data_IF_987321991058
#
_entry.id   IF_987321991058
#
_cell.length_a   1.000
_cell.length_b   1.000
_cell.length_c   1.000
_cell.angle_alpha   90.00
_cell.angle_beta   90.00
_cell.angle_gamma   90.00
#
_symmetry.space_group_name_H-M   'P 1'
#
loop_
_entity.id
_entity.type
_entity.pdbx_description
1 polymer ?
#
# COMPACT_ATOMS: atom_id res chain seq x y z
N UNK A 1 -0.58 13.25 9.61
CA UNK A 1 -0.73 12.63 9.42
C UNK A 1 -0.29 10.70 9.16
N UNK A 2 -0.78 10.19 9.32
CA UNK A 2 -0.20 8.74 9.21
C UNK A 2 0.73 8.46 7.85
N UNK A 3 1.89 8.04 7.75
CA UNK A 3 2.69 7.64 6.64
C UNK A 3 1.96 6.98 5.47
N UNK A 4 1.24 5.38 6.53
CA UNK A 4 0.67 4.24 5.48
C UNK A 4 -0.14 4.92 4.82
N UNK A 5 -1.15 5.78 5.48
CA UNK A 5 -1.90 6.64 4.65
C UNK A 5 -1.52 7.19 3.33
N UNK A 6 -0.57 8.33 3.61
CA UNK A 6 0.10 9.19 2.59
C UNK A 6 0.60 8.28 1.43
N UNK A 7 0.91 7.36 2.05
CA UNK A 7 1.56 6.09 0.65
C UNK A 7 0.33 5.72 -0.08
N UNK A 8 -0.89 5.26 0.39
CA UNK A 8 -2.24 4.85 -0.06
C UNK A 8 -2.10 6.37 -0.78
N UNK A 9 -2.19 7.58 -0.73
CA UNK A 9 -2.90 8.71 -1.42
C UNK A 9 -1.60 8.73 -2.33
N UNK A 10 -0.46 8.62 -1.99
CA UNK A 10 0.37 8.82 -2.96
C UNK A 10 0.50 8.12 -4.49
N UNK A 11 -0.35 6.75 -4.15
CA UNK A 11 -0.63 5.74 -5.55
C UNK A 11 -2.01 6.25 -6.12
N UNK A 12 -3.09 6.74 -5.11
CA UNK A 12 -4.11 7.01 -5.87
C UNK A 12 -5.26 8.37 -5.24
N UNK A 13 -4.26 9.76 -5.49
CA UNK A 13 -4.09 10.47 -5.95
C UNK A 13 -5.53 10.79 -5.60
N UNK A 14 -6.35 10.93 -6.99
CA UNK A 14 -8.18 11.12 -6.98
C UNK A 14 -8.80 10.24 -5.90
N UNK A 15 -8.42 9.25 -5.19
CA UNK A 15 -9.37 8.84 -3.87
C UNK A 15 -8.69 9.18 -2.87
N UNK A 16 -7.89 9.66 -2.73
CA UNK A 16 -7.76 10.56 -1.16
C UNK A 16 -8.49 10.73 -0.30
N UNK A 17 -10.00 10.93 -0.57
CA UNK A 17 -10.66 11.66 0.51
C UNK A 17 -11.53 10.04 0.68
N UNK A 18 -11.75 9.13 0.01
CA UNK A 18 -11.95 7.94 0.42
C UNK A 18 -11.33 7.00 1.06
N UNK A 19 -9.57 7.02 0.72
CA UNK A 19 -8.94 6.52 1.29
C UNK A 19 -8.95 7.14 2.99
N UNK A 20 -8.54 8.45 3.30
CA UNK A 20 -9.11 8.59 4.45
C UNK A 20 -10.01 8.46 5.31
N UNK A 21 -11.36 8.67 4.93
CA UNK A 21 -12.66 7.97 5.23
C UNK A 21 -12.52 5.95 5.78
N UNK A 22 -12.30 5.98 4.51
CA UNK A 22 -12.40 4.14 4.99
C UNK A 22 -10.94 4.07 5.87
N UNK A 23 -10.07 4.54 5.61
CA UNK A 23 -8.78 3.76 6.88
C UNK A 23 -9.71 4.85 8.01
N UNK A 24 -10.30 5.85 8.24
CA UNK A 24 -10.74 6.26 9.92
C UNK A 24 -11.80 5.20 10.37
N UNK A 25 -12.59 4.56 9.77
CA UNK A 25 -13.69 3.53 9.72
C UNK A 25 -14.14 2.38 9.94
N UNK A 26 -12.85 1.68 9.13
CA UNK A 26 -12.30 0.15 8.71
C UNK A 26 -10.91 0.14 9.46
N UNK A 27 -10.42 -0.89 10.28
CA UNK A 27 -8.79 -0.82 10.84
C UNK A 27 -8.36 -2.13 10.12
N UNK A 28 -9.01 -2.83 9.04
CA UNK A 28 -8.75 -4.14 8.38
C UNK A 28 -7.89 -3.20 6.95
N UNK A 29 -9.09 -1.79 6.75
CA UNK A 29 -8.33 -1.40 5.48
C UNK A 29 -7.05 -0.68 6.17
N UNK A 30 -7.16 0.28 7.21
CA UNK A 30 -6.17 0.95 7.55
C UNK A 30 -4.77 -0.39 7.95
N UNK A 31 -4.64 -0.80 8.51
CA UNK A 31 -4.13 -1.90 8.10
C UNK A 31 -3.33 -2.65 7.03
N UNK A 32 -4.43 -2.39 5.44
CA UNK A 32 -4.04 -2.69 4.79
C UNK A 32 -3.00 -1.67 3.83
N UNK A 33 -3.36 -0.48 4.11
CA UNK A 33 -2.43 0.40 3.74
C UNK A 33 -0.77 0.65 4.47
N UNK A 34 -0.99 -0.41 5.68
CA UNK A 34 0.09 -0.03 6.51
C UNK A 34 1.09 -1.35 5.69
N UNK A 35 0.74 -2.29 5.70
CA UNK A 35 1.04 -3.22 4.77
C UNK A 35 1.95 -2.82 3.20
N UNK A 36 1.06 -2.02 2.80
CA UNK A 36 1.59 -0.89 1.26
C UNK A 36 2.70 -0.40 1.79
N UNK A 37 2.59 0.50 2.45
CA UNK A 37 3.77 1.31 3.34
C UNK A 37 4.99 0.25 3.88
N UNK A 38 4.82 -0.69 4.31
CA UNK A 38 6.06 -1.58 4.74
C UNK A 38 6.93 -2.35 3.44
N UNK A 39 5.64 -2.91 2.61
CA UNK A 39 6.12 -3.16 0.93
C UNK A 39 6.89 -2.34 0.27
N UNK A 40 6.76 -0.90 0.31
CA UNK A 40 7.58 -0.01 -0.25
C UNK A 40 8.64 0.60 0.37
N UNK A 41 8.63 0.30 1.49
CA UNK A 41 9.99 0.80 2.57
C UNK A 41 10.95 -0.30 2.12
N UNK A 42 10.20 -1.49 2.32
CA UNK A 42 11.31 -2.14 2.05
C UNK A 42 11.77 -2.72 0.77
N UNK A 43 11.01 -2.44 -0.42
CA UNK A 43 11.06 -2.20 -2.23
C UNK A 43 12.46 -1.59 -1.98
N UNK A 44 11.89 -0.20 -1.38
CA UNK A 44 13.37 0.88 -1.64
C UNK A 44 14.69 0.78 -0.84
N UNK A 45 14.44 -0.21 0.47
CA UNK A 45 15.89 -0.76 1.07
C UNK A 45 16.44 -1.41 0.19
N UNK A 46 15.56 -2.64 0.21
CA UNK A 46 16.13 -3.54 -1.02
C UNK A 46 17.07 -3.20 -2.52
N UNK A 47 16.24 -1.93 -3.46
CA UNK A 47 17.29 -1.37 -4.69
C UNK A 47 18.42 -0.86 -4.17
N UNK A 48 18.63 -0.08 -3.45
CA UNK A 48 20.27 0.03 -2.52
C UNK A 48 20.51 -0.82 -1.93
N UNK A 49 20.38 -1.69 -2.39
CA UNK A 49 20.85 -3.04 -1.62
C UNK A 49 22.32 -3.59 -2.06
N UNK A 50 23.76 -3.77 -1.38
CA UNK A 50 24.91 -3.93 -2.08
C UNK A 50 24.59 -6.01 -2.34
N UNK A 51 23.34 -6.75 -1.86
CA UNK A 51 23.33 -7.77 -2.01
C UNK A 51 23.28 -8.73 -3.41
N UNK A 52 23.93 -9.77 -3.49
CA UNK A 52 23.54 -10.18 -4.62
C UNK A 52 21.79 -11.05 -4.61
N UNK A 53 21.10 -10.81 -3.55
CA UNK A 53 19.57 -11.16 -3.64
C UNK A 53 18.72 -10.03 -3.95
N UNK A 54 19.28 -8.74 -4.39
CA UNK A 54 18.58 -7.42 -4.39
C UNK A 54 17.53 -7.60 -5.31
N UNK A 55 17.84 -8.66 -6.30
CA UNK A 55 16.78 -8.39 -7.76
C UNK A 55 15.88 -8.85 -7.69
N UNK A 56 16.21 -10.44 -6.86
CA UNK A 56 14.90 -11.28 -6.38
C UNK A 56 14.17 -10.55 -5.11
N UNK A 57 15.25 -9.77 -4.59
CA UNK A 57 13.70 -9.15 -3.80
C UNK A 57 13.11 -8.27 -4.01
N UNK A 58 13.77 -7.35 -4.81
CA UNK A 58 12.78 -6.56 -5.64
C UNK A 58 12.07 -6.50 -6.03
N UNK A 59 12.13 -8.13 -7.24
CA UNK A 59 11.21 -8.79 -7.68
C UNK A 59 9.64 -9.11 -6.73
N UNK A 60 10.24 -9.50 -5.86
CA UNK A 60 9.25 -10.38 -4.79
C UNK A 60 7.78 -8.61 -4.20
N UNK A 61 8.87 -7.91 -3.25
CA UNK A 61 8.22 -6.79 -2.95
C UNK A 61 7.75 -6.12 -4.12
N UNK A 62 7.96 -5.88 -5.38
CA UNK A 62 7.46 -4.93 -6.68
C UNK A 62 6.03 -6.10 -6.85
N UNK A 63 5.77 -7.84 -6.65
CA UNK A 63 4.68 -7.89 -6.90
C UNK A 63 4.04 -7.91 -5.53
N UNK A 64 4.36 -7.72 -4.56
CA UNK A 64 3.71 -7.37 -3.17
C UNK A 64 2.87 -6.51 -3.69
N UNK A 65 3.96 -4.85 -3.60
CA UNK A 65 3.02 -3.48 -3.63
C UNK A 65 2.10 -3.59 -4.89
N UNK A 66 2.58 -4.48 -6.15
CA UNK A 66 1.59 -4.45 -6.55
C UNK A 66 -0.18 -5.13 -6.41
N UNK A 67 -0.14 -6.64 -5.39
CA UNK A 67 -1.08 -7.46 -5.28
C UNK A 67 -1.64 -6.23 -4.32
N UNK A 68 -1.27 -5.39 -3.28
CA UNK A 68 -1.86 -4.53 -2.03
C UNK A 68 -2.27 -3.70 -2.51
N UNK A 69 -2.12 -3.03 -3.75
CA UNK A 69 -2.71 -2.14 -4.09
C UNK A 69 -3.93 -2.39 -5.17
N UNK A 70 -3.74 -3.73 -5.94
CA UNK A 70 -5.34 -4.10 -6.35
C UNK A 70 -6.22 -4.18 -5.00
N UNK A 71 -5.96 -4.47 -3.62
CA UNK A 71 -6.08 -5.10 -2.68
C UNK A 71 -6.73 -3.88 -2.30
N UNK A 72 -6.60 -2.44 -1.91
CA UNK A 72 -6.77 -1.18 -2.00
C UNK A 72 -7.62 -0.78 -3.27
N UNK A 73 -7.52 -0.82 -4.03
CA UNK A 73 -8.58 -0.42 -5.22
C UNK A 73 -10.31 -1.06 -4.95
N UNK A 74 -10.24 -2.51 -4.94
CA UNK A 74 -11.20 -3.50 -4.89
C UNK A 74 -11.90 -2.85 -3.44
N UNK A 75 -10.98 -2.30 -2.47
CA UNK A 75 -11.94 -2.45 -0.98
C UNK A 75 -12.30 -0.82 -1.18
N UNK A 76 -11.97 0.26 -2.01
CA UNK A 76 -12.82 1.31 -2.39
C UNK A 76 -13.80 1.30 -3.50
N UNK A 77 -13.70 0.05 -3.98
CA UNK A 77 -15.00 0.18 -5.11
C UNK A 77 -16.06 -0.45 -4.31
N UNK A 78 -15.69 -0.96 -3.49
CA UNK A 78 -16.91 -1.92 -2.71
C UNK A 78 -17.55 -0.85 -2.15
N UNK A 79 -19.22 -0.76 -2.11
CA UNK A 79 -19.96 0.02 -1.58
C UNK A 79 -19.77 -0.34 -0.04
N UNK A 80 -20.10 0.92 1.16
CA UNK A 80 -20.43 -0.15 2.43
C UNK A 80 -21.55 -0.38 1.91
N UNK A 81 -21.86 -1.67 2.94
CA UNK A 81 -22.96 -2.38 2.97
C UNK A 81 -23.80 -1.55 3.67
N UNK A 82 -25.16 -1.51 2.65
CA UNK A 82 -26.44 -0.69 3.26
C UNK A 82 -27.04 -1.38 4.74
#
# INVERSE_FOLDING_TARGET
MDQSLLAAIARFPDQSRAIAELAGADENFRALCADLFDAEVALNGWDCSPSSDREARCSEYRALVADLAEEIRAALERPPYR
#
